data_IF_502422899418
#
_entry.id   IF_502422899418
#
_cell.length_a   1.000
_cell.length_b   1.000
_cell.length_c   1.000
_cell.angle_alpha   90.00
_cell.angle_beta   90.00
_cell.angle_gamma   90.00
#
_symmetry.space_group_name_H-M   'P 1'
#
loop_
_entity.id
_entity.type
_entity.pdbx_description
1 polymer ?
#
# COMPACT_ATOMS: atom_id res chain seq x y z
N UNK A 1 -6.19 1.44 -8.26
CA UNK A 1 -5.82 0.46 -7.37
C UNK A 1 -6.13 1.42 -5.77
N UNK A 2 -7.04 0.37 -5.22
CA UNK A 2 -7.21 0.97 -3.46
C UNK A 2 -6.50 -0.16 -2.61
N UNK A 3 -5.75 0.23 -1.37
CA UNK A 3 -5.03 -0.40 -0.72
C UNK A 3 -4.92 -0.29 0.50
N UNK A 4 -5.13 -0.89 1.97
CA UNK A 4 -5.31 -0.50 2.92
C UNK A 4 -3.52 0.21 3.32
N UNK A 5 -2.29 -0.98 3.49
CA UNK A 5 -1.22 0.07 3.23
C UNK A 5 -0.14 -0.38 2.87
N UNK A 6 0.67 0.32 1.75
CA UNK A 6 2.00 0.38 1.31
C UNK A 6 3.19 0.48 1.84
N UNK A 7 2.98 -0.66 2.25
CA UNK A 7 4.50 -1.34 3.33
C UNK A 7 5.92 -1.57 2.15
N UNK A 8 6.16 -2.66 1.44
CA UNK A 8 7.33 -2.79 0.69
C UNK A 8 7.22 -2.17 -0.82
N UNK A 9 5.86 -1.76 -1.47
CA UNK A 9 5.18 -1.60 -2.97
C UNK A 9 5.35 -2.33 -3.41
N UNK A 10 5.92 -3.71 -3.84
CA UNK A 10 6.25 -4.55 -4.50
C UNK A 10 5.22 -5.14 -5.51
N UNK A 11 4.13 -5.43 -4.48
CA UNK A 11 2.50 -6.07 -5.58
C UNK A 11 2.05 -4.93 -6.33
N UNK A 12 1.75 -3.68 -5.70
CA UNK A 12 1.46 -2.60 -6.34
C UNK A 12 1.94 -1.86 -7.47
N UNK A 13 3.08 -1.98 -7.84
CA UNK A 13 4.15 -1.77 -8.61
C UNK A 13 4.05 -3.06 -9.60
N UNK A 14 3.88 -3.65 -9.33
CA UNK A 14 3.58 -4.95 -10.77
C UNK A 14 2.46 -4.54 -11.64
N UNK A 15 1.34 -4.33 -10.44
CA UNK A 15 0.07 -4.10 -10.86
C UNK A 15 0.07 -2.92 -11.81
N UNK A 16 0.75 -2.00 -11.75
CA UNK A 16 1.19 -0.66 -11.91
C UNK A 16 1.42 -0.84 -13.28
N UNK A 17 2.19 -1.68 -13.30
CA UNK A 17 2.96 -1.85 -14.15
C UNK A 17 1.95 -2.95 -15.54
N UNK A 18 1.19 -3.66 -15.15
CA UNK A 18 0.54 -4.50 -16.10
C UNK A 18 -0.91 -3.30 -16.61
N UNK A 19 -1.16 -2.35 -15.72
CA UNK A 19 -2.07 -1.34 -15.94
C UNK A 19 -1.60 -0.95 -17.14
N UNK A 20 -0.53 -0.46 -17.13
CA UNK A 20 0.62 1.06 -18.23
C UNK A 20 0.47 0.15 -18.90
N UNK A 21 1.07 -1.49 -19.30
CA UNK A 21 0.62 -2.26 -20.38
C UNK A 21 -0.33 -2.60 -21.11
N UNK A 22 -1.56 -2.53 -20.48
CA UNK A 22 -3.11 -2.59 -21.20
C UNK A 22 -3.81 -0.87 -21.67
N UNK A 23 -2.20 0.23 -21.88
CA UNK A 23 -2.35 1.59 -22.18
C UNK A 23 -3.60 2.60 -21.12
N UNK A 24 -3.73 1.75 -19.41
CA UNK A 24 -4.14 2.24 -18.48
C UNK A 24 -3.40 2.90 -17.98
N UNK A 25 -3.84 4.51 -17.36
CA UNK A 25 -3.19 4.97 -16.45
C UNK A 25 -3.06 4.85 -14.97
N UNK A 26 -2.67 4.09 -14.29
CA UNK A 26 -2.93 3.53 -13.03
C UNK A 26 -2.76 4.67 -11.91
N UNK A 27 -3.67 5.10 -10.83
CA UNK A 27 -4.06 5.48 -9.85
C UNK A 27 -3.95 4.46 -8.76
N UNK A 28 -3.22 4.91 -7.38
CA UNK A 28 -2.93 4.42 -5.81
C UNK A 28 -3.53 4.70 -5.15
N UNK A 29 -3.96 4.98 -4.31
CA UNK A 29 -4.65 5.19 -2.87
C UNK A 29 -4.59 4.52 -2.31
N UNK A 30 -3.55 4.82 -0.93
CA UNK A 30 -3.93 3.82 0.31
C UNK A 30 -4.25 4.24 1.62
N UNK A 31 -4.12 3.87 2.77
CA UNK A 31 -4.46 4.22 4.19
C UNK A 31 -3.35 4.54 4.69
N UNK A 32 -2.81 3.36 4.84
CA UNK A 32 -0.80 4.16 5.30
C UNK A 32 -0.05 3.60 4.52
N UNK A 33 1.42 4.91 4.32
CA UNK A 33 2.51 4.31 3.74
C UNK A 33 3.26 4.32 4.46
N UNK A 34 4.34 3.28 4.38
CA UNK A 34 5.54 2.90 5.00
C UNK A 34 7.00 3.51 4.60
N UNK A 35 7.62 4.39 4.45
CA UNK A 35 8.75 4.99 3.52
C UNK A 35 9.70 4.05 3.50
N UNK A 36 9.93 3.90 5.05
CA UNK A 36 11.29 2.91 5.46
C UNK A 36 11.34 1.30 5.20
N UNK A 37 9.68 1.29 4.68
CA UNK A 37 10.27 0.19 3.95
C UNK A 37 9.48 -0.51 2.40
N UNK A 38 9.51 0.81 1.72
CA UNK A 38 9.45 1.08 0.78
C UNK A 38 10.64 0.33 0.06
N UNK A 39 10.31 -0.60 -1.17
CA UNK A 39 11.81 -1.41 -1.83
C UNK A 39 11.26 -0.80 -3.49
N UNK A 40 10.61 -0.21 -3.49
CA UNK A 40 10.42 0.43 -5.27
C UNK A 40 10.48 1.51 -5.88
N UNK A 41 11.10 2.34 -6.64
CA UNK A 41 11.26 3.25 -6.64
C UNK A 41 9.93 4.45 -7.28
N UNK A 42 8.76 3.83 -7.06
CA UNK A 42 7.19 4.59 -6.90
C UNK A 42 6.68 4.11 -5.45
N UNK A 43 5.52 5.25 -5.30
CA UNK A 43 4.92 5.64 -4.11
C UNK A 43 3.22 5.40 -4.60
N UNK A 44 2.18 5.79 -3.16
CA UNK A 44 1.08 5.66 -3.56
C UNK A 44 0.73 7.19 -4.13
N UNK A 45 -0.35 7.59 -4.91
CA UNK A 45 -0.40 8.56 -5.64
C UNK A 45 -0.98 9.77 -4.21
N UNK A 46 -1.94 8.99 -3.16
CA UNK A 46 -2.76 9.01 -2.01
C UNK A 46 -2.31 8.80 -1.07
N UNK A 47 -2.20 8.93 0.09
CA UNK A 47 -2.36 8.28 1.35
C UNK A 47 -2.58 9.09 2.55
N UNK A 48 -3.26 8.46 3.61
CA UNK A 48 -3.65 9.49 4.64
C UNK A 48 -2.62 9.76 5.35
N UNK A 49 -2.22 8.29 5.78
CA UNK A 49 -0.65 8.78 6.52
C UNK A 49 0.33 7.84 6.43
N UNK A 50 1.39 8.74 6.31
CA UNK A 50 3.18 7.87 6.50
C UNK A 50 3.45 7.97 7.95
N UNK A 51 3.75 6.77 8.24
CA UNK A 51 4.04 5.87 9.45
C UNK A 51 5.06 4.84 9.22
N UNK A 52 5.69 4.58 10.62
CA UNK A 52 6.68 3.44 11.01
C UNK A 52 6.33 2.09 11.77
N UNK A 53 4.49 2.74 12.26
CA UNK A 53 4.28 1.79 13.06
C UNK A 53 3.99 0.44 12.67
N UNK A 54 3.32 -0.63 13.73
CA UNK A 54 2.40 -1.68 13.09
C UNK A 54 0.88 -0.90 13.29
N UNK A 55 0.20 -0.94 12.64
CA UNK A 55 -0.69 -0.84 12.29
C UNK A 55 -2.09 -1.98 11.89
N UNK A 56 -3.12 -2.21 12.82
CA UNK A 56 -3.87 -3.71 12.86
C UNK A 56 -5.33 -2.77 12.54
N UNK A 57 -5.98 -3.48 11.69
CA UNK A 57 -6.97 -2.52 11.03
C UNK A 57 -8.33 -3.51 11.73
N UNK A 58 -9.43 -2.78 11.73
CA UNK A 58 -10.80 -3.28 11.94
C UNK A 58 -11.17 -4.51 11.65
N UNK A 59 -11.05 -4.65 10.60
CA UNK A 59 -11.15 -6.10 9.99
C UNK A 59 -10.42 -6.99 9.92
N UNK A 60 -8.91 -6.75 10.15
CA UNK A 60 -8.29 -7.90 10.60
C UNK A 60 -8.05 -8.51 12.08
N UNK A 61 -9.06 -9.19 12.14
CA UNK A 61 -9.04 -9.86 13.40
C UNK A 61 -8.14 -10.71 14.31
N UNK A 62 -7.56 -11.46 13.05
CA UNK A 62 -6.51 -12.24 13.18
C UNK A 62 -4.97 -11.52 13.76
N UNK A 63 -5.04 -10.33 13.51
CA UNK A 63 -4.09 -9.50 14.16
C UNK A 63 -3.92 -8.88 15.20
N UNK A 64 -5.56 -8.90 15.62
CA UNK A 64 -5.67 -8.26 17.70
C UNK A 64 -4.22 -9.02 18.68
N UNK A 65 -4.16 -8.63 19.57
CA UNK A 65 -3.81 -8.79 20.28
C UNK A 65 -4.68 -9.94 21.50
N UNK A 66 -4.89 -11.10 21.45
CA UNK A 66 -5.21 -11.83 21.98
C UNK A 66 -5.21 -11.64 24.30
N UNK A 67 -6.37 -11.54 24.01
CA UNK A 67 -6.74 -11.07 25.39
C UNK A 67 -6.07 -11.85 26.72
#
# INVERSE_FOLDING_TARGET
MVDDVWDSGRTTFAVKARVRRAGGVPVVATLHFKPGRNRVPDRPDFYAEETAAWVVYPWALEAWPEG
#
